data_IF_705342248699
#
_entry.id   IF_705342248699
#
_cell.length_a   1.000
_cell.length_b   1.000
_cell.length_c   1.000
_cell.angle_alpha   90.00
_cell.angle_beta   90.00
_cell.angle_gamma   90.00
#
_symmetry.space_group_name_H-M   'P 1'
#
loop_
_entity.id
_entity.type
_entity.pdbx_description
1 polymer ?
#
# COMPACT_ATOMS: atom_id res chain seq x y z
N UNK A 1 -43.27 39.45 -17.77
CA UNK A 1 -43.29 39.05 -18.59
C UNK A 1 -42.50 38.08 -19.09
N UNK A 2 -42.87 36.84 -18.95
CA UNK A 2 -43.27 35.83 -19.96
C UNK A 2 -42.00 35.60 -21.01
N UNK A 3 -41.43 34.03 -20.24
CA UNK A 3 -41.86 32.70 -20.47
C UNK A 3 -41.10 32.27 -22.47
N UNK A 4 -40.22 31.27 -22.24
CA UNK A 4 -39.83 30.58 -23.18
C UNK A 4 -39.43 29.23 -22.63
N UNK A 5 -40.58 28.36 -21.96
CA UNK A 5 -40.46 26.90 -21.63
C UNK A 5 -40.71 26.11 -23.24
N UNK A 6 -39.71 25.53 -23.75
CA UNK A 6 -40.36 24.35 -24.62
C UNK A 6 -38.84 23.36 -24.37
N UNK A 7 -39.59 22.32 -23.33
CA UNK A 7 -40.29 21.17 -23.90
C UNK A 7 -39.09 19.76 -24.31
N UNK A 8 -39.44 18.59 -23.74
CA UNK A 8 -39.73 17.87 -22.98
C UNK A 8 -39.50 16.46 -23.43
N UNK A 9 -39.83 15.52 -22.06
CA UNK A 9 -39.82 13.96 -22.18
C UNK A 9 -38.51 13.22 -22.93
N UNK A 10 -38.36 12.44 -22.27
CA UNK A 10 -38.24 10.89 -22.60
C UNK A 10 -36.62 10.56 -21.67
N UNK A 11 -37.21 9.11 -20.82
CA UNK A 11 -38.48 8.43 -20.25
C UNK A 11 -37.57 7.64 -19.67
N UNK A 12 -38.41 6.49 -18.38
CA UNK A 12 -37.96 6.15 -16.84
C UNK A 12 -37.76 4.84 -17.72
N UNK A 13 -36.66 4.21 -17.35
CA UNK A 13 -36.42 2.35 -17.07
C UNK A 13 -35.68 2.49 -15.48
N UNK A 14 -35.84 1.84 -14.68
CA UNK A 14 -36.06 0.60 -13.70
C UNK A 14 -34.64 -0.59 -14.17
N UNK A 15 -34.45 -0.39 -12.42
CA UNK A 15 -34.23 -2.18 -12.12
C UNK A 15 -33.19 -1.53 -11.15
N UNK A 16 -34.04 -1.68 -10.14
CA UNK A 16 -34.15 -3.08 -9.28
C UNK A 16 -33.32 -4.16 -8.33
N UNK A 17 -32.50 -3.68 -7.91
CA UNK A 17 -31.19 -4.37 -7.01
C UNK A 17 -31.64 -5.05 -5.21
N UNK A 18 -32.04 -6.33 -5.40
CA UNK A 18 -32.44 -6.85 -4.00
C UNK A 18 -32.05 -7.17 -2.79
N UNK A 19 -33.21 -6.73 -2.54
CA UNK A 19 -32.69 -6.84 -0.43
C UNK A 19 -32.65 -8.94 -0.54
N UNK A 20 -31.90 -9.22 0.17
CA UNK A 20 -32.07 -10.57 0.88
C UNK A 20 -30.94 -10.63 1.62
N UNK A 21 -31.61 -10.41 3.00
CA UNK A 21 -31.00 -10.87 4.69
C UNK A 21 -31.70 -11.55 5.57
N UNK A 22 -31.20 -12.37 5.14
CA UNK A 22 -31.31 -13.80 6.12
C UNK A 22 -29.61 -14.75 6.00
N UNK A 23 -29.06 -15.03 6.95
CA UNK A 23 -29.54 -15.55 8.72
C UNK A 23 -28.96 -16.93 8.65
N UNK A 24 -28.17 -17.33 9.42
CA UNK A 24 -27.77 -18.29 10.50
C UNK A 24 -27.23 -17.93 11.59
N UNK A 25 -28.36 -17.87 12.97
CA UNK A 25 -27.77 -17.99 14.22
C UNK A 25 -27.53 -19.44 14.45
N UNK A 26 -26.69 -19.38 14.92
CA UNK A 26 -26.70 -20.38 16.34
C UNK A 26 -27.11 -22.50 15.93
N UNK A 27 -26.32 -23.46 16.59
CA UNK A 27 -26.20 -23.30 18.17
C UNK A 27 -24.21 -24.06 18.60
N UNK A 28 -23.88 -23.50 19.69
CA UNK A 28 -24.30 -24.10 21.22
C UNK A 28 -23.41 -25.63 20.94
N UNK A 29 -21.65 -25.73 21.86
CA UNK A 29 -22.04 -26.48 23.00
C UNK A 29 -20.95 -26.00 24.08
N UNK A 30 -21.14 -25.99 25.23
CA UNK A 30 -21.26 -25.66 26.25
C UNK A 30 -20.08 -26.31 26.57
N UNK A 31 -19.01 -25.93 27.80
CA UNK A 31 -18.77 -26.49 29.16
C UNK A 31 -17.90 -27.43 29.67
N UNK A 32 -16.51 -27.81 29.66
CA UNK A 32 -16.33 -28.36 31.08
C UNK A 32 -14.67 -27.75 31.12
N UNK A 33 -14.63 -26.75 32.61
CA UNK A 33 -13.45 -26.95 33.10
C UNK A 33 -13.15 -28.24 33.94
N UNK A 34 -11.47 -29.00 33.85
CA UNK A 34 -11.56 -28.85 35.59
C UNK A 34 -9.93 -29.71 35.19
N UNK A 35 -8.50 -29.51 35.88
CA UNK A 35 -7.38 -29.46 36.10
C UNK A 35 -7.20 -31.13 35.64
N UNK A 36 -5.66 -31.36 35.03
CA UNK A 36 -4.97 -32.38 36.15
C UNK A 36 -3.64 -32.48 36.12
N UNK A 37 -2.92 -32.49 37.64
CA UNK A 37 -1.18 -32.33 37.53
C UNK A 37 -0.71 -33.28 37.55
N UNK A 38 0.60 -32.63 37.33
CA UNK A 38 1.98 -33.26 37.44
C UNK A 38 2.13 -34.21 36.41
N UNK A 39 3.22 -34.06 36.10
CA UNK A 39 4.99 -34.93 36.62
C UNK A 39 6.25 -33.93 35.65
N UNK A 40 7.10 -33.66 36.80
CA UNK A 40 8.07 -33.23 36.08
C UNK A 40 9.11 -34.75 35.01
N UNK A 41 10.07 -34.92 34.09
CA UNK A 41 11.36 -35.27 34.15
C UNK A 41 12.32 -33.99 32.82
N UNK A 42 12.96 -34.30 33.17
CA UNK A 42 14.27 -33.50 32.56
C UNK A 42 14.69 -34.45 31.10
N UNK A 43 14.77 -33.84 30.24
CA UNK A 43 15.30 -34.43 28.60
C UNK A 43 15.37 -33.48 27.39
N UNK A 44 16.82 -33.21 27.39
CA UNK A 44 17.40 -31.59 26.13
C UNK A 44 18.68 -32.66 25.67
N UNK A 45 18.72 -32.77 24.77
CA UNK A 45 18.15 -31.89 23.28
C UNK A 45 17.78 -32.55 22.12
N UNK A 46 17.00 -32.84 21.23
CA UNK A 46 16.80 -33.44 20.02
C UNK A 46 16.55 -32.30 19.00
N UNK A 47 18.07 -31.97 18.51
CA UNK A 47 17.66 -31.16 17.08
C UNK A 47 16.99 -31.57 16.07
N UNK A 48 15.79 -31.83 16.36
CA UNK A 48 14.71 -31.25 15.12
C UNK A 48 15.47 -30.42 13.53
N UNK A 49 16.22 -30.81 12.34
CA UNK A 49 16.37 -30.07 11.49
C UNK A 49 15.47 -29.90 11.05
N UNK A 50 14.36 -28.43 11.06
CA UNK A 50 13.67 -27.94 10.60
C UNK A 50 13.97 -27.64 8.65
N UNK A 51 13.87 -28.58 7.89
CA UNK A 51 14.01 -28.17 6.53
C UNK A 51 12.94 -27.10 6.55
N UNK A 52 13.34 -25.75 6.00
CA UNK A 52 12.51 -24.99 5.69
C UNK A 52 11.42 -25.14 4.54
N UNK A 53 10.17 -25.59 4.78
CA UNK A 53 9.36 -26.35 3.98
C UNK A 53 8.91 -24.86 3.22
N UNK A 54 9.22 -24.96 1.53
CA UNK A 54 8.75 -23.98 0.86
C UNK A 54 7.51 -23.04 1.04
N UNK A 55 7.61 -21.67 1.27
CA UNK A 55 6.72 -21.07 1.54
C UNK A 55 6.81 -20.08 0.19
N UNK A 56 6.52 -21.21 -0.43
CA UNK A 56 5.75 -20.43 -2.05
C UNK A 56 4.59 -19.59 -1.81
N UNK A 57 4.27 -18.85 -1.13
CA UNK A 57 3.67 -17.20 -1.48
C UNK A 57 5.05 -16.03 -1.83
N UNK A 58 4.88 -15.40 -3.16
CA UNK A 58 5.77 -14.04 -3.23
C UNK A 58 5.48 -13.22 -1.91
N UNK A 59 6.13 -12.98 -0.98
CA UNK A 59 5.95 -12.18 -0.07
C UNK A 59 6.12 -11.08 -0.35
N UNK A 60 5.08 -10.36 -0.96
CA UNK A 60 5.40 -8.79 -1.52
C UNK A 60 6.32 -7.85 -0.36
N UNK A 61 7.44 -7.76 -0.82
CA UNK A 61 8.70 -7.31 0.04
C UNK A 61 8.05 -5.94 0.81
N UNK A 62 8.10 -6.10 2.07
CA UNK A 62 8.08 -5.49 3.58
C UNK A 62 8.39 -3.81 3.22
N UNK A 63 7.72 -2.77 2.60
CA UNK A 63 7.94 -1.46 2.33
C UNK A 63 8.72 -0.73 3.29
N UNK A 64 8.76 -1.19 4.42
CA UNK A 64 9.75 -0.13 5.33
C UNK A 64 11.40 -1.21 5.27
N UNK A 65 11.09 -2.27 5.08
CA UNK A 65 12.86 -2.66 4.55
C UNK A 65 13.66 -2.86 3.23
N UNK A 66 13.14 -1.36 2.72
CA UNK A 66 13.51 -1.15 1.59
C UNK A 66 14.29 -0.33 1.53
N UNK A 67 14.36 0.50 3.11
CA UNK A 67 15.22 2.12 3.12
C UNK A 67 15.49 1.49 5.09
N UNK A 68 16.69 2.46 4.75
CA UNK A 68 17.44 2.55 6.28
C UNK A 68 16.97 4.05 7.03
N UNK A 69 17.25 3.48 7.90
CA UNK A 69 16.45 4.65 8.80
C UNK A 69 17.56 6.18 8.31
N UNK A 70 18.91 6.00 8.12
CA UNK A 70 19.67 6.91 7.53
C UNK A 70 19.24 7.73 6.38
N UNK A 71 18.47 6.88 5.03
CA UNK A 71 18.31 7.29 4.05
C UNK A 71 17.42 7.99 4.46
N UNK A 72 16.30 7.83 5.19
CA UNK A 72 15.25 8.85 5.69
C UNK A 72 15.22 9.63 6.03
N UNK A 73 16.09 9.77 7.33
CA UNK A 73 16.97 11.25 7.92
C UNK A 73 17.56 12.30 6.43
N UNK A 74 18.28 11.59 5.90
CA UNK A 74 18.93 12.21 4.79
C UNK A 74 17.89 12.76 3.95
N UNK A 75 16.90 12.18 3.61
CA UNK A 75 15.44 13.19 2.37
C UNK A 75 14.83 13.93 3.43
N UNK A 76 14.28 13.34 4.39
CA UNK A 76 13.62 14.10 5.18
C UNK A 76 13.71 15.13 6.55
N UNK A 77 15.10 15.09 6.72
CA UNK A 77 16.05 15.81 7.76
C UNK A 77 16.13 15.10 9.11
N UNK A 78 16.94 14.72 9.85
CA UNK A 78 17.58 14.66 11.15
C UNK A 78 16.57 14.02 12.30
N UNK A 79 16.30 12.58 12.68
CA UNK A 79 14.97 12.56 13.50
C UNK A 79 13.40 12.49 12.87
N UNK A 80 13.41 12.55 11.34
CA UNK A 80 12.62 11.61 10.66
C UNK A 80 12.60 10.07 11.44
N UNK A 81 10.67 9.88 11.36
CA UNK A 81 10.71 8.32 11.69
C UNK A 81 10.19 7.66 10.27
N UNK A 82 10.46 6.47 10.72
CA UNK A 82 9.99 5.31 10.04
C UNK A 82 8.96 4.41 10.99
N UNK A 83 7.51 3.89 10.22
CA UNK A 83 6.88 2.93 10.95
C UNK A 83 6.44 2.41 10.08
N UNK A 84 6.22 0.93 10.10
CA UNK A 84 5.44 -0.05 9.41
C UNK A 84 3.98 0.42 9.87
N UNK A 85 2.90 0.17 8.64
CA UNK A 85 1.71 0.52 8.90
C UNK A 85 1.13 -0.53 8.32
N UNK A 86 0.02 -1.13 8.58
CA UNK A 86 -0.94 -1.85 7.99
C UNK A 86 -1.98 -1.48 7.82
N UNK A 87 -2.39 -0.86 6.66
CA UNK A 87 -3.33 0.02 6.20
C UNK A 87 -5.11 -1.16 5.97
N UNK A 88 -6.11 -0.57 7.34
CA UNK A 88 -7.14 -1.80 7.23
C UNK A 88 -8.06 -1.47 6.32
N UNK A 89 -7.98 -0.42 5.43
CA UNK A 89 -9.15 0.02 4.09
C UNK A 89 -8.62 -0.73 3.08
N UNK A 90 -7.57 -1.10 2.92
CA UNK A 90 -6.92 -1.53 1.30
C UNK A 90 -5.77 -3.13 1.32
N UNK A 91 -5.44 -3.35 3.03
CA UNK A 91 -5.23 -5.06 2.86
C UNK A 91 -3.77 -4.50 3.18
N UNK A 92 -3.06 -3.34 2.13
CA UNK A 92 -1.87 -3.43 2.06
C UNK A 92 -0.76 -3.03 3.41
N UNK A 93 0.41 -3.56 3.41
CA UNK A 93 1.78 -2.96 4.13
C UNK A 93 1.94 -1.62 3.81
N UNK A 94 2.17 -0.72 4.31
CA UNK A 94 3.22 0.92 4.01
C UNK A 94 4.17 1.40 4.99
N UNK A 95 4.72 1.91 4.34
CA UNK A 95 6.03 2.75 4.99
C UNK A 95 5.59 4.36 5.24
N UNK A 96 5.26 4.33 6.58
CA UNK A 96 5.27 5.80 6.99
C UNK A 96 6.04 6.66 6.89
N UNK A 97 6.56 7.23 6.51
CA UNK A 97 7.73 8.33 6.78
C UNK A 97 7.32 10.05 7.37
N UNK A 98 7.76 10.30 8.68
CA UNK A 98 7.04 11.46 8.91
C UNK A 98 8.64 12.25 8.92
N UNK A 99 8.43 13.99 8.83
CA UNK A 99 9.87 14.11 8.76
C UNK A 99 10.05 15.02 10.57
N UNK A 100 11.29 15.29 10.15
CA UNK A 100 11.29 15.99 12.07
C UNK A 100 10.35 17.13 12.51
N UNK A 101 10.69 17.63 13.18
CA UNK A 101 9.52 18.49 13.80
C UNK A 101 10.32 20.12 13.12
N UNK A 102 9.22 20.41 12.33
CA UNK A 102 9.22 21.79 11.84
C UNK A 102 9.26 21.99 9.94
N UNK A 103 9.21 20.60 9.42
CA UNK A 103 8.81 20.75 7.69
C UNK A 103 7.55 20.93 7.64
N UNK A 104 7.50 21.51 6.49
CA UNK A 104 5.95 21.51 5.65
C UNK A 104 5.47 20.47 5.70
N UNK A 105 6.47 19.65 4.96
CA UNK A 105 5.63 18.22 4.86
C UNK A 105 4.86 17.06 5.83
N UNK A 106 3.53 16.95 5.53
CA UNK A 106 3.39 15.83 6.89
C UNK A 106 3.44 14.61 7.11
N UNK A 107 3.74 14.11 6.10
CA UNK A 107 4.07 12.59 5.93
C UNK A 107 4.18 12.21 4.27
N UNK A 108 4.68 11.45 3.81
CA UNK A 108 5.33 10.53 2.64
C UNK A 108 4.62 8.33 3.24
N UNK A 109 4.12 8.42 2.16
CA UNK A 109 3.71 6.86 2.37
C UNK A 109 4.81 6.34 1.41
N UNK A 110 4.86 4.57 1.18
CA UNK A 110 6.07 4.47 0.49
C UNK A 110 4.93 2.91 0.68
N UNK A 111 4.55 2.49 -1.35
CA UNK A 111 4.02 1.38 -0.61
C UNK A 111 4.35 0.39 -1.82
N UNK A 112 4.27 -1.11 -1.63
CA UNK A 112 4.88 -2.19 -3.07
C UNK A 112 4.36 -2.49 -3.35
N UNK A 113 3.97 -2.84 -4.51
CA UNK A 113 2.57 -3.25 -5.45
C UNK A 113 3.12 -4.82 -6.33
N UNK A 114 2.48 -5.81 -6.01
CA UNK A 114 3.25 -6.92 -7.24
C UNK A 114 2.39 -6.40 -8.80
N UNK A 115 2.74 -6.63 -9.53
CA UNK A 115 2.28 -6.26 -10.79
C UNK A 115 3.04 -7.20 -12.18
N UNK A 116 2.61 -7.06 -13.13
CA UNK A 116 2.86 -8.01 -14.55
C UNK A 116 3.16 -6.54 -15.58
N UNK A 117 4.21 -6.67 -16.66
CA UNK A 117 4.25 -5.70 -17.42
C UNK A 117 3.13 -5.55 -18.06
N UNK A 118 1.86 -6.37 -18.20
CA UNK A 118 0.59 -5.91 -18.86
C UNK A 118 0.03 -5.16 -17.76
N UNK A 119 0.17 -5.24 -16.25
CA UNK A 119 -0.87 -5.13 -15.93
C UNK A 119 -0.47 -3.08 -15.30
N UNK A 120 0.97 -3.32 -15.66
CA UNK A 120 1.35 -1.90 -15.29
C UNK A 120 1.44 -0.90 -16.50
N UNK A 121 1.59 -1.51 -17.75
CA UNK A 121 1.21 -0.75 -18.96
C UNK A 121 -0.60 -0.12 -18.75
N UNK A 122 -1.53 -0.87 -18.04
CA UNK A 122 -2.77 -0.61 -18.05
C UNK A 122 -3.19 0.37 -16.93
N UNK A 123 -2.25 0.18 -15.80
CA UNK A 123 -2.35 1.23 -14.87
C UNK A 123 -1.54 2.56 -15.27
N UNK A 124 -0.73 2.61 -15.92
CA UNK A 124 0.03 3.64 -16.52
C UNK A 124 -0.63 4.09 -17.86
N UNK A 125 -1.65 3.64 -18.26
CA UNK A 125 -2.51 4.43 -19.60
C UNK A 125 -3.30 4.90 -18.70
N UNK A 126 -4.59 4.70 -17.71
CA UNK A 126 -5.10 5.23 -16.61
C UNK A 126 -4.72 6.07 -16.04
N UNK A 127 -3.11 6.60 -15.87
CA UNK A 127 -3.10 7.74 -15.79
C UNK A 127 -2.38 8.96 -16.29
N UNK A 128 -1.64 8.77 -17.57
CA UNK A 128 -1.12 9.06 -18.48
C UNK A 128 -2.04 9.81 -19.23
N UNK A 129 -3.55 9.90 -19.43
CA UNK A 129 -4.47 10.45 -19.76
C UNK A 129 -4.47 12.01 -19.01
N UNK A 130 -3.96 12.11 -17.88
CA UNK A 130 -4.06 13.49 -17.06
C UNK A 130 -3.29 14.17 -17.61
N UNK A 131 -2.85 15.32 -18.20
CA UNK A 131 -1.95 16.28 -18.22
C UNK A 131 -1.22 16.42 -16.78
N UNK A 132 -1.29 15.92 -15.79
CA UNK A 132 -0.25 16.08 -14.73
C UNK A 132 0.46 14.86 -14.80
N UNK A 133 0.66 14.18 -15.28
CA UNK A 133 1.36 13.09 -15.55
C UNK A 133 2.55 12.90 -16.40
N UNK A 134 3.73 12.62 -15.63
CA UNK A 134 5.22 13.01 -16.44
C UNK A 134 5.51 11.61 -16.49
N UNK A 135 6.77 11.09 -17.94
CA UNK A 135 7.17 9.99 -17.31
C UNK A 135 8.61 10.49 -16.54
N UNK A 136 9.69 9.90 -15.28
CA UNK A 136 10.47 9.62 -15.12
C UNK A 136 11.66 8.97 -15.82
N UNK A 137 12.80 9.44 -16.44
CA UNK A 137 13.55 8.85 -16.73
C UNK A 137 14.88 8.19 -15.69
N UNK A 138 15.71 6.94 -16.30
CA UNK A 138 16.49 6.47 -15.06
C UNK A 138 15.99 6.20 -13.97
N UNK A 139 14.82 5.76 -13.77
CA UNK A 139 14.63 5.14 -12.49
C UNK A 139 13.67 3.62 -12.60
N UNK A 140 13.84 2.87 -12.04
CA UNK A 140 13.50 1.38 -12.84
C UNK A 140 13.62 0.56 -14.05
N UNK A 141 12.56 0.37 -14.27
CA UNK A 141 12.36 -0.01 -15.69
C UNK A 141 11.52 0.71 -16.62
N UNK A 142 10.83 1.03 -15.71
CA UNK A 142 9.76 2.07 -16.12
C UNK A 142 9.27 3.46 -14.87
N UNK A 143 9.33 4.54 -15.04
CA UNK A 143 8.44 5.88 -14.29
C UNK A 143 7.08 6.80 -14.19
N UNK A 144 6.73 6.44 -13.56
CA UNK A 144 6.07 8.16 -13.88
C UNK A 144 5.98 9.11 -12.87
N UNK A 145 5.80 10.17 -12.65
CA UNK A 145 5.21 11.13 -11.63
C UNK A 145 3.91 11.69 -11.54
N UNK A 146 2.91 11.07 -11.20
CA UNK A 146 1.68 11.24 -11.27
C UNK A 146 1.27 12.59 -10.35
N UNK A 147 1.68 13.87 -11.09
CA UNK A 147 1.19 15.10 -10.17
C UNK A 147 0.21 15.47 -8.98
N UNK A 148 0.01 16.38 -7.86
CA UNK A 148 -0.67 16.13 -6.94
C UNK A 148 -0.27 15.11 -5.90
N UNK A 149 -1.50 14.72 -5.08
CA UNK A 149 -1.38 13.14 -4.02
C UNK A 149 -1.00 11.94 -4.05
N UNK A 150 -0.54 11.93 -5.67
CA UNK A 150 -0.55 10.47 -6.05
C UNK A 150 1.02 10.06 -6.06
N UNK A 151 1.91 11.00 -6.21
CA UNK A 151 3.42 11.30 -5.89
C UNK A 151 4.21 10.08 -7.15
N UNK A 152 5.42 9.80 -6.97
CA UNK A 152 6.24 9.11 -8.05
C UNK A 152 6.23 7.71 -8.14
N UNK A 153 5.99 6.66 -9.09
CA UNK A 153 5.64 5.24 -9.00
C UNK A 153 6.88 4.78 -9.85
N UNK A 154 7.25 3.73 -9.71
CA UNK A 154 8.38 2.66 -10.54
C UNK A 154 8.27 1.59 -10.30
N UNK A 155 7.95 1.06 -11.65
CA UNK A 155 8.31 -0.40 -12.08
C UNK A 155 9.96 -1.45 -11.62
N UNK A 156 9.86 -2.24 -11.11
CA UNK A 156 10.99 -2.91 -11.51
C UNK A 156 11.12 -4.69 -11.29
N UNK A 157 11.18 -5.32 -12.44
CA UNK A 157 10.45 -6.53 -12.82
C UNK A 157 9.25 -6.47 -12.40
N UNK A 158 8.64 -7.50 -11.57
CA UNK A 158 7.51 -8.19 -11.31
C UNK A 158 7.01 -6.93 -10.02
N UNK A 159 7.02 -5.94 -9.33
CA UNK A 159 6.81 -5.00 -9.10
C UNK A 159 6.44 -3.61 -8.88
N UNK A 160 5.87 -2.92 -8.50
CA UNK A 160 6.48 -1.07 -8.59
C UNK A 160 5.98 -0.44 -7.23
N UNK A 161 7.07 0.35 -6.72
CA UNK A 161 6.89 1.15 -5.82
C UNK A 161 6.12 2.52 -5.79
N UNK A 162 5.38 2.82 -5.04
CA UNK A 162 4.72 4.01 -4.82
C UNK A 162 5.33 5.15 -3.99
N UNK A 163 5.59 6.39 -3.86
CA UNK A 163 6.11 7.22 -2.94
C UNK A 163 5.26 8.57 -3.17
N UNK A 164 4.53 8.35 -2.23
CA UNK A 164 3.51 9.91 -2.12
C UNK A 164 3.18 10.55 -0.97
N UNK A 165 2.68 11.43 -0.55
CA UNK A 165 2.85 12.52 0.42
C UNK A 165 0.70 12.27 0.79
N UNK A 166 0.98 12.15 1.96
CA UNK A 166 -0.46 12.32 2.73
C UNK A 166 -1.63 12.74 2.37
N UNK A 167 -1.50 14.26 2.65
CA UNK A 167 -2.88 14.94 2.51
C UNK A 167 -2.81 16.40 2.12
N UNK A 168 -1.23 16.80 1.77
CA UNK A 168 -1.13 18.26 1.00
C UNK A 168 -0.77 18.18 -0.21
N UNK A 169 -0.84 19.65 -1.08
CA UNK A 169 -0.54 19.55 -2.37
C UNK A 169 1.21 19.78 -2.50
N UNK A 170 1.68 20.52 -1.45
CA UNK A 170 2.80 20.90 -1.23
C UNK A 170 3.81 18.84 -1.48
N UNK A 171 4.89 18.84 -2.23
CA UNK A 171 5.71 17.62 -2.58
C UNK A 171 7.25 18.03 -2.78
N UNK A 172 7.71 17.36 -1.85
CA UNK A 172 9.33 17.19 -2.15
C UNK A 172 9.28 16.04 -3.36
N UNK A 173 9.24 16.59 -4.13
CA UNK A 173 9.52 16.00 -5.29
C UNK A 173 11.06 15.14 -5.39
N UNK A 174 11.93 16.05 -4.73
CA UNK A 174 13.49 15.42 -4.45
C UNK A 174 13.81 14.68 -3.74
N UNK A 175 12.97 14.56 -2.69
CA UNK A 175 12.80 13.50 -1.28
C UNK A 175 12.24 12.37 -1.81
N UNK A 176 10.84 12.29 -2.74
CA UNK A 176 10.11 11.47 -3.15
C UNK A 176 11.20 10.62 -3.74
N UNK A 177 11.72 11.45 -5.43
CA UNK A 177 13.19 10.58 -6.22
C UNK A 177 13.65 10.00 -5.23
N UNK A 178 14.45 10.55 -4.19
CA UNK A 178 15.39 10.17 -3.37
C UNK A 178 15.07 8.94 -2.75
N UNK A 179 14.29 8.95 -2.10
CA UNK A 179 13.60 7.80 -1.25
C UNK A 179 13.08 6.35 -2.26
N UNK A 180 12.62 7.03 -3.44
CA UNK A 180 12.09 5.80 -4.79
C UNK A 180 13.22 4.90 -5.36
N UNK A 181 14.29 5.89 -5.19
CA UNK A 181 15.87 5.13 -6.12
C UNK A 181 16.36 3.81 -5.01
N UNK A 182 16.15 4.74 -3.73
CA UNK A 182 16.78 3.56 -2.36
C UNK A 182 15.87 2.70 -2.20
N UNK A 183 14.51 2.51 -2.57
CA UNK A 183 13.36 1.54 -2.60
C UNK A 183 13.67 0.56 -3.37
N UNK A 184 13.77 1.18 -5.16
CA UNK A 184 13.66 0.12 -6.25
C UNK A 184 15.29 -0.62 -6.22
N UNK A 185 16.52 0.20 -5.28
CA UNK A 185 17.88 -0.48 -5.41
C UNK A 185 17.67 -2.10 -4.62
N UNK A 186 16.50 -2.05 -3.97
CA UNK A 186 16.41 -3.09 -3.01
C UNK A 186 15.86 -4.30 -2.97
N UNK A 187 14.30 -4.15 -3.86
CA UNK A 187 14.10 -4.61 -4.76
C UNK A 187 14.25 -5.80 -5.57
#
# INVERSE_FOLDING_TARGET
MVQRQWAFFSIAVLAALAILIAGCSKPSSSTSSAPVSAASSAGSPEQASASPMNAGVSAVAKPCSLLTQAEVESALGKGATMTHYANPRTGMNECKLKPAVGSDLDELVIVVHETTPESWLMVKKGYMEDKRVKQVRHLGDDAINVGGYAGIWARKGDKYVQVFGSLKPERDEKAELFLLEKALSRL
#
